data_IF_999636164746
#
_entry.id   IF_999636164746
#
_cell.length_a   1.000
_cell.length_b   1.000
_cell.length_c   1.000
_cell.angle_alpha   90.00
_cell.angle_beta   90.00
_cell.angle_gamma   90.00
#
_symmetry.space_group_name_H-M   'P 1'
#
loop_
_entity.id
_entity.type
_entity.pdbx_description
1 polymer ?
#
# COMPACT_ATOMS: atom_id res chain seq x y z
N UNK A 1 16.30 8.11 -29.36
CA UNK A 1 15.03 8.24 -29.27
C UNK A 1 14.43 6.83 -29.33
N UNK A 2 13.86 6.09 -28.47
CA UNK A 2 13.06 4.81 -29.47
C UNK A 2 11.99 5.66 -30.33
N UNK A 3 12.34 5.29 -31.86
CA UNK A 3 11.46 5.35 -32.92
C UNK A 3 9.98 5.04 -32.95
N UNK A 4 9.42 4.24 -32.02
CA UNK A 4 8.19 3.40 -31.94
C UNK A 4 7.93 2.69 -30.82
N UNK A 5 7.23 2.44 -30.37
CA UNK A 5 6.97 1.50 -29.12
C UNK A 5 6.35 0.27 -30.17
N UNK A 6 7.18 -0.73 -29.96
CA UNK A 6 6.68 -1.91 -30.07
C UNK A 6 6.56 -2.49 -29.26
N UNK A 7 5.80 -4.18 -29.08
CA UNK A 7 6.21 -5.35 -27.73
C UNK A 7 7.52 -5.67 -27.40
N UNK A 8 8.35 -5.75 -28.71
CA UNK A 8 9.57 -5.68 -27.86
C UNK A 8 10.16 -4.88 -27.76
N UNK A 9 9.80 -3.59 -27.98
CA UNK A 9 10.76 -2.00 -27.23
C UNK A 9 10.26 -1.81 -26.11
N UNK A 10 8.72 -2.06 -26.10
CA UNK A 10 7.99 -1.98 -24.76
C UNK A 10 8.81 -3.24 -23.64
N UNK A 11 8.81 -4.34 -23.78
CA UNK A 11 9.09 -5.03 -23.00
C UNK A 11 10.91 -4.59 -22.56
N UNK A 12 11.66 -4.73 -23.45
CA UNK A 12 13.36 -3.91 -23.59
C UNK A 12 13.01 -2.74 -22.12
N UNK A 13 12.05 -1.74 -22.60
CA UNK A 13 12.18 -0.96 -21.89
C UNK A 13 12.01 -1.07 -20.14
N UNK A 14 10.79 -1.97 -20.03
CA UNK A 14 10.29 -2.52 -18.61
C UNK A 14 11.69 -3.09 -17.92
N UNK A 15 12.02 -4.07 -19.17
CA UNK A 15 13.42 -5.20 -18.21
C UNK A 15 14.13 -3.96 -17.74
N UNK A 16 14.66 -3.00 -18.28
CA UNK A 16 15.93 -1.97 -18.36
C UNK A 16 15.36 -1.04 -16.89
N UNK A 17 14.05 -0.97 -16.57
CA UNK A 17 13.40 -0.25 -15.18
C UNK A 17 14.17 -1.25 -14.46
N UNK A 18 13.33 -2.43 -14.56
CA UNK A 18 13.45 -3.53 -13.69
C UNK A 18 15.26 -3.70 -12.91
N UNK A 19 16.05 -3.91 -14.30
CA UNK A 19 17.16 -3.97 -13.25
C UNK A 19 18.18 -2.83 -13.07
N UNK A 20 17.15 -1.62 -13.85
CA UNK A 20 17.42 -0.18 -13.22
C UNK A 20 17.35 -0.04 -11.25
N UNK A 21 16.00 -0.39 -11.33
CA UNK A 21 15.95 -0.52 -9.49
C UNK A 21 16.48 -1.28 -9.17
N UNK A 22 16.86 -2.91 -9.34
CA UNK A 22 17.40 -3.84 -9.06
C UNK A 22 19.09 -3.61 -8.25
N UNK A 23 19.53 -2.88 -9.63
CA UNK A 23 21.35 -2.09 -9.41
C UNK A 23 20.75 -1.43 -8.02
N UNK A 24 19.70 -0.31 -7.85
CA UNK A 24 20.07 0.66 -6.95
C UNK A 24 19.34 -0.20 -5.33
N UNK A 25 19.26 -1.08 -5.40
CA UNK A 25 18.68 -2.26 -4.10
C UNK A 25 19.83 -2.46 -3.77
N UNK A 26 20.73 -3.15 -5.01
CA UNK A 26 22.07 -3.60 -4.37
C UNK A 26 22.71 -2.85 -3.78
N UNK A 27 23.07 -1.62 -4.52
CA UNK A 27 24.25 -0.66 -3.63
C UNK A 27 23.48 -0.04 -2.54
N UNK A 28 22.17 0.21 -2.67
CA UNK A 28 21.70 0.29 -1.13
C UNK A 28 21.29 -0.61 0.11
N UNK A 29 21.87 -1.85 -0.15
CA UNK A 29 22.28 -2.67 0.93
C UNK A 29 20.48 -3.34 1.50
N UNK A 30 19.18 -2.93 0.37
CA UNK A 30 17.89 -3.28 0.44
C UNK A 30 17.16 -4.28 -0.52
N UNK A 31 16.03 -4.90 0.34
CA UNK A 31 15.53 -6.61 -0.28
C UNK A 31 14.88 -5.70 -1.77
N UNK A 32 14.90 -5.85 -2.79
CA UNK A 32 13.61 -5.07 -3.78
C UNK A 32 12.56 -6.27 -4.07
N UNK A 33 12.49 -7.44 -3.58
CA UNK A 33 11.74 -8.56 -4.03
C UNK A 33 10.69 -8.66 -2.04
N UNK A 34 11.08 -7.84 -1.34
CA UNK A 34 9.74 -7.63 -0.33
C UNK A 34 9.22 -6.28 -0.22
N UNK A 35 8.18 -6.35 0.70
CA UNK A 35 7.24 -5.73 1.06
C UNK A 35 6.70 -5.66 2.11
N UNK A 36 7.37 -5.76 3.16
CA UNK A 36 6.62 -6.06 4.70
C UNK A 36 5.68 -4.87 5.08
N UNK A 37 6.06 -3.33 4.41
CA UNK A 37 5.77 -2.34 4.96
C UNK A 37 3.94 -2.06 4.69
N UNK A 38 3.44 -3.07 3.86
CA UNK A 38 2.00 -3.33 3.36
C UNK A 38 1.08 -4.11 4.77
N UNK A 39 1.81 -4.57 5.34
CA UNK A 39 1.41 -5.58 6.21
C UNK A 39 0.11 -5.04 7.50
N UNK A 40 0.82 -4.25 7.80
CA UNK A 40 0.40 -3.53 9.32
C UNK A 40 -0.48 -2.53 8.59
N UNK A 41 -0.62 -2.15 7.58
CA UNK A 41 -1.75 -1.48 7.16
C UNK A 41 -2.89 -2.36 6.83
N UNK A 42 -3.07 -3.50 6.37
CA UNK A 42 -3.48 -4.34 6.06
C UNK A 42 -4.56 -4.86 7.27
N UNK A 43 -3.63 -5.40 8.29
CA UNK A 43 -3.92 -5.54 9.75
C UNK A 43 -5.13 -4.68 10.22
N UNK A 44 -4.90 -3.29 10.04
CA UNK A 44 -5.38 -2.36 11.10
C UNK A 44 -6.30 -1.65 9.93
N UNK A 45 -6.38 -1.82 8.72
CA UNK A 45 -7.57 -1.64 7.73
C UNK A 45 -8.74 -2.50 8.25
N UNK A 46 -8.84 -3.89 8.28
CA UNK A 46 -9.40 -4.52 8.83
C UNK A 46 -10.11 -4.29 9.80
N UNK A 47 -9.52 -3.76 10.69
CA UNK A 47 -9.88 -3.55 12.11
C UNK A 47 -10.48 -2.58 12.15
N UNK A 48 -10.20 -1.28 11.55
CA UNK A 48 -10.59 -0.26 11.06
C UNK A 48 -12.90 -0.74 10.45
N UNK A 49 -11.97 -1.32 9.31
CA UNK A 49 -13.33 -1.59 8.80
C UNK A 49 -14.55 -2.46 9.26
N UNK A 50 -14.44 -3.63 10.51
CA UNK A 50 -15.35 -3.69 11.66
C UNK A 50 -16.08 -3.10 12.12
N UNK A 51 -15.28 -1.76 13.03
CA UNK A 51 -15.88 -0.81 13.59
C UNK A 51 -16.67 0.01 12.93
N UNK A 52 -16.33 0.49 11.80
CA UNK A 52 -17.29 1.33 10.83
C UNK A 52 -18.39 0.53 10.76
N UNK A 53 -18.45 -0.74 10.12
CA UNK A 53 -19.83 -1.48 10.35
C UNK A 53 -20.46 -2.35 11.02
N UNK A 54 -19.76 -2.20 12.37
CA UNK A 54 -20.71 -2.18 13.45
C UNK A 54 -20.42 -4.66 13.56
N UNK A 55 -19.28 -4.74 13.51
CA UNK A 55 -19.15 -5.98 13.90
C UNK A 55 -17.90 -5.82 15.25
N UNK A 56 -17.44 -4.53 15.35
CA UNK A 56 -17.20 -4.66 17.15
C UNK A 56 -17.41 -3.44 17.46
N UNK A 57 -17.61 -3.66 18.52
CA UNK A 57 -18.22 -2.31 19.93
C UNK A 57 -17.10 -2.15 20.44
N UNK A 58 -15.92 -2.78 20.60
CA UNK A 58 -14.49 -2.07 21.31
C UNK A 58 -14.60 -0.78 20.58
N UNK A 59 -13.64 -0.38 21.22
CA UNK A 59 -12.89 1.26 21.06
C UNK A 59 -11.84 0.93 20.55
N UNK A 60 -11.39 2.18 19.04
CA UNK A 60 -10.44 2.01 18.47
C UNK A 60 -9.23 2.44 19.85
N UNK A 61 -7.73 1.74 19.21
CA UNK A 61 -6.37 1.92 20.52
C UNK A 61 -6.32 3.20 20.98
N UNK A 62 -6.37 3.85 19.77
CA UNK A 62 -6.16 5.64 19.83
C UNK A 62 -7.32 6.69 19.48
N UNK A 63 -7.35 7.56 20.60
CA UNK A 63 -8.75 8.75 20.25
C UNK A 63 -8.67 9.53 19.16
N UNK A 64 -7.08 9.74 18.11
CA UNK A 64 -7.51 10.18 17.33
C UNK A 64 -8.34 9.38 16.05
N UNK A 65 -8.27 8.19 15.97
CA UNK A 65 -9.00 7.12 15.14
C UNK A 65 -10.27 6.69 15.92
N UNK A 66 -10.52 6.82 17.00
CA UNK A 66 -11.98 6.66 17.37
C UNK A 66 -12.54 7.74 17.21
N UNK A 67 -12.26 9.18 17.55
CA UNK A 67 -13.28 10.42 16.83
C UNK A 67 -13.26 10.09 15.62
N UNK A 68 -12.69 9.97 14.26
CA UNK A 68 -13.09 10.00 12.90
C UNK A 68 -14.09 8.65 12.75
N UNK A 69 -13.75 7.47 13.43
CA UNK A 69 -14.77 6.44 13.27
C UNK A 69 -16.14 7.03 14.11
N UNK A 70 -16.25 7.42 14.82
CA UNK A 70 -17.55 8.22 15.28
C UNK A 70 -17.78 9.23 14.30
N UNK A 71 -17.33 10.40 14.09
CA UNK A 71 -17.89 11.00 13.14
C UNK A 71 -18.43 10.23 11.05
N UNK A 72 -17.64 9.31 11.25
CA UNK A 72 -17.98 8.82 10.32
C UNK A 72 -19.31 8.44 10.34
N UNK A 73 -19.33 7.12 11.51
CA UNK A 73 -20.79 7.15 12.26
C UNK A 73 -21.95 7.58 12.09
N UNK A 74 -21.53 9.01 13.04
CA UNK A 74 -22.79 10.22 13.15
C UNK A 74 -23.08 10.78 11.93
N UNK A 75 -22.57 10.59 10.41
CA UNK A 75 -23.04 10.92 9.33
C UNK A 75 -23.24 9.99 8.04
N UNK A 76 -23.25 9.14 8.11
CA UNK A 76 -23.72 8.12 7.21
C UNK A 76 -24.08 6.63 7.90
N UNK A 77 -24.52 7.20 8.96
CA UNK A 77 -26.06 5.89 9.47
C UNK A 77 -27.35 6.79 9.55
#
# INVERSE_FOLDING_TARGET
MVERISPRRLGALVAMYEHKVFVQSVIWGTNAFDQWGVELGKEMGKAVYQRLTGGTEEPADDASTQGLINYFRGRHR
#
